data_IF_325024037755
#
_entry.id   IF_325024037755
#
_cell.length_a   1.000
_cell.length_b   1.000
_cell.length_c   1.000
_cell.angle_alpha   90.00
_cell.angle_beta   90.00
_cell.angle_gamma   90.00
#
_symmetry.space_group_name_H-M   'P 1'
#
loop_
_entity.id
_entity.type
_entity.pdbx_description
1 polymer ?
#
# COMPACT_ATOMS: atom_id res chain seq x y z
N UNK A 1 -30.56 -3.60 -16.54
CA UNK A 1 -29.61 -3.14 -15.29
C UNK A 1 -30.11 -4.21 -13.57
N UNK A 2 -29.07 -4.27 -13.23
CA UNK A 2 -29.02 -5.44 -11.88
C UNK A 2 -30.02 -4.04 -11.25
N UNK A 3 -30.28 -4.21 -10.13
CA UNK A 3 -31.38 -3.88 -9.12
C UNK A 3 -30.54 -4.48 -7.28
N UNK A 4 -29.67 -3.23 -7.33
CA UNK A 4 -29.01 -3.45 -6.00
C UNK A 4 -30.24 -4.05 -4.92
N UNK A 5 -29.98 -5.12 -3.99
CA UNK A 5 -30.98 -5.47 -2.98
C UNK A 5 -30.44 -4.85 -1.41
N UNK A 6 -31.50 -4.01 -1.11
CA UNK A 6 -31.04 -2.78 0.04
C UNK A 6 -30.74 -3.60 1.37
N UNK A 7 -30.96 -5.25 1.51
CA UNK A 7 -30.37 -5.93 2.55
C UNK A 7 -28.94 -6.06 2.74
N UNK A 8 -28.20 -6.13 1.37
CA UNK A 8 -26.67 -6.42 1.12
C UNK A 8 -25.87 -5.14 1.96
N UNK A 9 -26.67 -3.62 1.38
CA UNK A 9 -25.65 -2.26 1.73
C UNK A 9 -25.78 -2.60 2.90
N UNK A 10 -26.98 -2.85 3.82
CA UNK A 10 -27.11 -2.89 5.45
C UNK A 10 -26.52 -3.79 6.08
N UNK A 11 -25.90 -4.82 6.00
CA UNK A 11 -25.06 -5.52 6.43
C UNK A 11 -23.27 -5.15 6.16
N UNK A 12 -23.34 -4.89 4.68
CA UNK A 12 -21.97 -3.97 4.79
C UNK A 12 -21.80 -2.71 5.72
N UNK A 13 -22.69 -2.29 6.00
CA UNK A 13 -22.29 -0.78 6.89
C UNK A 13 -22.00 -1.43 8.16
N UNK A 14 -22.98 -2.22 8.80
CA UNK A 14 -22.86 -2.32 10.02
C UNK A 14 -21.42 -3.24 9.94
N UNK A 15 -20.55 -4.21 9.90
CA UNK A 15 -19.25 -5.03 10.11
C UNK A 15 -18.58 -3.87 9.92
N UNK A 16 -18.33 -2.57 9.01
CA UNK A 16 -17.59 -1.76 9.18
C UNK A 16 -17.55 -1.00 10.28
N UNK A 17 -19.14 -1.02 11.03
CA UNK A 17 -19.12 -0.10 12.27
C UNK A 17 -18.30 -0.64 13.22
N UNK A 18 -17.79 -2.56 13.29
CA UNK A 18 -17.15 -2.37 14.12
C UNK A 18 -15.57 -2.77 14.08
N UNK A 19 -15.28 -1.72 12.66
CA UNK A 19 -13.71 -1.93 12.66
C UNK A 19 -13.15 -0.26 13.08
N UNK A 20 -14.36 0.31 13.33
CA UNK A 20 -14.04 1.92 13.82
C UNK A 20 -13.66 2.08 15.26
N UNK A 21 -12.73 2.25 15.79
CA UNK A 21 -12.25 2.57 17.33
C UNK A 21 -13.49 3.36 17.83
N UNK A 22 -13.75 2.51 19.10
CA UNK A 22 -14.57 3.06 20.01
C UNK A 22 -14.11 3.36 21.45
N UNK A 23 -14.64 4.84 21.74
CA UNK A 23 -13.75 5.18 22.88
C UNK A 23 -14.06 4.25 23.98
N UNK A 24 -15.29 4.27 24.31
CA UNK A 24 -15.80 3.19 25.54
C UNK A 24 -15.25 1.85 25.08
N UNK A 25 -15.05 0.78 24.45
CA UNK A 25 -14.94 -0.29 24.62
C UNK A 25 -13.52 -0.85 24.06
N UNK A 26 -12.35 0.05 23.18
CA UNK A 26 -10.95 0.15 23.09
C UNK A 26 -10.36 1.03 23.51
N UNK A 27 -9.34 0.74 24.21
CA UNK A 27 -8.33 1.63 24.57
C UNK A 27 -7.28 2.30 24.00
N UNK A 28 -6.32 3.14 24.01
CA UNK A 28 -5.87 4.09 22.98
C UNK A 28 -4.70 3.05 22.71
N UNK A 29 -4.01 1.64 23.72
CA UNK A 29 -2.78 0.97 23.40
C UNK A 29 -3.21 0.37 22.90
N UNK A 30 -4.83 -0.42 22.75
CA UNK A 30 -5.46 -1.23 21.32
C UNK A 30 -5.29 -0.87 19.79
N UNK A 31 -5.68 1.08 19.40
CA UNK A 31 -5.27 1.39 18.21
C UNK A 31 -4.16 1.52 17.97
N UNK A 32 -3.02 2.10 18.97
CA UNK A 32 -2.18 1.77 18.51
C UNK A 32 -1.10 0.63 18.50
N UNK A 33 -1.72 -0.25 19.03
CA UNK A 33 -0.92 -1.89 18.49
C UNK A 33 -1.41 -2.31 16.82
N UNK A 34 -3.07 -1.68 16.79
CA UNK A 34 -3.96 -1.83 15.58
C UNK A 34 -2.53 -0.96 14.31
N UNK A 35 -2.65 0.67 14.19
CA UNK A 35 -1.85 1.19 14.23
C UNK A 35 -0.42 0.77 14.00
N UNK A 36 0.00 0.34 14.70
CA UNK A 36 1.91 -0.29 14.19
C UNK A 36 1.74 -1.47 13.25
N UNK A 37 0.93 -2.29 13.51
CA UNK A 37 0.43 -3.26 12.11
C UNK A 37 0.30 -3.33 11.36
N UNK A 38 -0.57 -2.26 11.00
CA UNK A 38 -1.15 -1.69 9.40
C UNK A 38 0.04 -0.66 9.25
N UNK A 39 0.84 0.12 9.66
CA UNK A 39 1.78 0.40 9.61
C UNK A 39 3.30 -0.38 8.86
N UNK A 40 3.99 -1.54 9.84
CA UNK A 40 4.34 -2.18 9.09
C UNK A 40 4.23 -2.89 7.98
N UNK A 41 2.97 -3.23 7.83
CA UNK A 41 2.37 -3.88 6.84
C UNK A 41 2.58 -3.41 5.58
N UNK A 42 2.20 -1.64 5.59
CA UNK A 42 2.36 -0.91 4.54
C UNK A 42 3.80 -0.85 4.04
N UNK A 43 4.44 -0.20 4.95
CA UNK A 43 6.23 0.11 4.65
C UNK A 43 6.69 -1.80 4.34
N UNK A 44 6.50 -2.79 4.78
CA UNK A 44 6.68 -3.92 4.19
C UNK A 44 6.82 -4.21 2.77
N UNK A 45 5.33 -4.00 2.25
CA UNK A 45 5.00 -4.27 0.88
C UNK A 45 5.27 -2.94 0.30
N UNK A 46 5.22 -1.70 0.87
CA UNK A 46 6.10 -1.07 -0.35
C UNK A 46 7.26 -0.76 -0.29
N UNK A 47 8.35 -1.55 0.40
CA UNK A 47 9.46 -1.82 0.64
C UNK A 47 9.84 -2.62 -0.54
N UNK A 48 8.86 -3.91 -0.80
CA UNK A 48 9.29 -5.24 -1.38
C UNK A 48 8.96 -4.66 -2.79
N UNK A 49 7.94 -3.84 -2.71
CA UNK A 49 7.77 -2.76 -4.24
C UNK A 49 8.49 -2.01 -4.85
N UNK A 50 8.95 -1.80 -3.63
CA UNK A 50 10.68 -0.95 -4.21
C UNK A 50 11.79 -1.26 -4.31
N UNK A 51 12.38 -2.47 -4.22
CA UNK A 51 13.50 -3.68 -4.30
C UNK A 51 12.90 -4.40 -5.44
N UNK A 52 11.47 -4.85 -5.34
CA UNK A 52 11.48 -5.86 -6.75
C UNK A 52 10.62 -4.85 -7.40
N UNK A 53 10.45 -4.41 -8.21
CA UNK A 53 9.50 -3.59 -9.27
C UNK A 53 8.50 -4.43 -9.80
N UNK A 54 7.36 -3.68 -10.04
CA UNK A 54 6.42 -5.12 -11.00
C UNK A 54 6.94 -5.21 -12.02
N UNK A 55 6.83 -6.69 -12.36
CA UNK A 55 7.74 -7.04 -13.80
C UNK A 55 9.47 -7.24 -13.60
N UNK A 56 9.63 -6.57 -12.64
CA UNK A 56 11.14 -7.10 -12.38
C UNK A 56 12.11 -6.30 -13.46
N UNK A 57 13.52 -6.49 -13.16
CA UNK A 57 14.18 -5.48 -13.18
C UNK A 57 14.87 -6.21 -14.71
N UNK A 58 15.61 -5.89 -15.33
CA UNK A 58 16.24 -6.18 -17.04
C UNK A 58 17.61 -7.00 -16.63
N UNK A 59 17.26 -8.09 -17.31
CA UNK A 59 18.92 -8.89 -16.70
C UNK A 59 20.15 -8.79 -17.55
N UNK A 60 19.78 -8.34 -18.73
CA UNK A 60 20.62 -7.93 -19.63
C UNK A 60 20.68 -6.70 -20.27
N UNK A 61 22.23 -5.95 -20.92
CA UNK A 61 21.85 -5.06 -21.76
C UNK A 61 21.59 -5.07 -23.25
N UNK A 62 20.40 -4.48 -23.84
CA UNK A 62 20.23 -4.25 -24.58
C UNK A 62 20.54 -2.76 -25.76
N UNK A 63 21.02 -2.48 -26.82
CA UNK A 63 21.30 -1.52 -27.23
C UNK A 63 19.84 -0.69 -28.35
N UNK A 64 19.52 -2.23 -28.81
CA UNK A 64 18.67 -1.86 -29.99
C UNK A 64 17.13 -1.22 -29.14
N UNK A 65 17.12 -2.20 -28.06
CA UNK A 65 15.66 -2.15 -27.46
C UNK A 65 15.58 -0.50 -26.30
N UNK A 66 16.88 -0.18 -26.27
CA UNK A 66 17.60 1.41 -24.95
C UNK A 66 17.34 0.21 -23.39
N UNK A 67 17.21 -0.89 -23.07
CA UNK A 67 17.13 -1.28 -21.70
C UNK A 67 18.49 -1.49 -21.07
N UNK A 68 18.85 -1.34 -20.10
CA UNK A 68 20.19 -2.04 -19.30
C UNK A 68 19.73 -2.82 -18.48
N UNK A 69 20.65 -3.82 -17.60
CA UNK A 69 20.21 -4.41 -16.66
C UNK A 69 20.39 -4.00 -15.46
N UNK A 70 19.65 -4.31 -14.64
CA UNK A 70 19.05 -3.77 -13.19
C UNK A 70 18.19 -2.64 -13.17
N UNK A 71 17.75 -1.98 -14.24
CA UNK A 71 17.06 -1.32 -15.00
C UNK A 71 15.46 -1.78 -14.68
N UNK A 72 14.41 -0.76 -14.14
CA UNK A 72 13.34 -1.57 -13.40
C UNK A 72 12.22 -1.71 -15.33
N UNK A 73 11.56 -2.97 -15.23
CA UNK A 73 10.80 -3.31 -16.36
C UNK A 73 9.87 -2.04 -16.50
N UNK A 74 9.14 -2.22 -15.24
CA UNK A 74 7.96 -1.11 -15.40
C UNK A 74 8.22 0.49 -15.42
N UNK A 75 9.88 0.71 -15.52
CA UNK A 75 10.36 2.28 -16.05
C UNK A 75 10.16 2.46 -17.63
N UNK A 76 9.78 1.40 -18.50
CA UNK A 76 9.31 1.63 -19.73
C UNK A 76 7.94 2.29 -20.20
N UNK A 77 6.98 2.29 -19.06
CA UNK A 77 6.12 2.76 -18.56
C UNK A 77 6.21 4.24 -18.13
N UNK A 78 6.76 5.40 -18.63
CA UNK A 78 6.93 6.53 -17.62
C UNK A 78 5.73 7.05 -16.93
N UNK A 79 4.79 6.97 -17.54
CA UNK A 79 3.48 7.80 -16.68
C UNK A 79 3.17 7.18 -15.37
N UNK A 80 3.18 5.46 -15.78
CA UNK A 80 1.92 4.89 -14.46
C UNK A 80 3.42 4.33 -13.20
N UNK A 81 4.90 4.46 -14.01
CA UNK A 81 5.86 4.09 -13.07
C UNK A 81 6.12 5.43 -12.40
N UNK A 82 5.94 6.77 -12.62
CA UNK A 82 6.52 8.09 -11.58
C UNK A 82 5.03 8.20 -10.76
N UNK A 83 3.60 7.70 -11.21
CA UNK A 83 2.80 7.36 -10.01
C UNK A 83 2.67 6.35 -9.21
N UNK A 84 2.90 4.92 -9.11
CA UNK A 84 3.52 4.00 -8.48
C UNK A 84 4.76 3.80 -7.42
N UNK A 85 5.79 4.94 -8.28
CA UNK A 85 7.17 5.49 -7.49
C UNK A 85 6.73 6.53 -6.19
N UNK A 86 5.92 7.28 -6.97
CA UNK A 86 5.54 9.29 -5.66
C UNK A 86 4.63 7.92 -4.45
N UNK A 87 3.64 7.25 -5.53
CA UNK A 87 2.48 6.45 -4.28
C UNK A 87 3.27 5.76 -3.11
N UNK A 88 3.91 4.74 -3.99
CA UNK A 88 4.86 3.62 -2.72
C UNK A 88 6.01 4.37 -1.99
N UNK A 89 6.26 5.67 -2.45
CA UNK A 89 6.85 6.84 -1.33
C UNK A 89 6.65 7.59 -0.17
N UNK A 90 5.53 7.45 -0.73
CA UNK A 90 4.57 8.62 0.05
C UNK A 90 3.82 7.66 1.52
N UNK A 91 3.27 6.57 0.79
CA UNK A 91 3.18 5.42 1.73
C UNK A 91 3.79 4.54 2.56
N UNK A 92 5.08 4.41 2.15
CA UNK A 92 6.70 3.85 2.99
C UNK A 92 6.70 5.45 3.86
N UNK A 93 6.78 6.55 3.61
CA UNK A 93 7.52 7.59 4.18
C UNK A 93 6.19 7.89 5.46
N UNK A 94 4.80 8.01 5.24
CA UNK A 94 3.80 8.07 6.42
C UNK A 94 3.84 6.89 7.32
N UNK A 95 3.78 5.60 6.33
CA UNK A 95 4.20 4.68 7.42
C UNK A 95 5.18 4.25 8.52
N UNK A 96 6.39 5.25 7.86
CA UNK A 96 7.78 5.38 8.99
C UNK A 96 7.34 6.69 10.06
N UNK A 97 6.45 7.36 9.95
CA UNK A 97 6.12 8.60 10.41
C UNK A 97 5.52 8.51 11.34
N UNK A 98 4.12 7.43 10.85
CA UNK A 98 3.57 6.98 12.00
C UNK A 98 4.24 5.91 13.37
N UNK A 99 4.61 4.53 12.76
CA UNK A 99 5.58 3.97 13.65
C UNK A 99 6.65 4.68 14.77
N UNK A 100 7.10 5.87 13.89
CA UNK A 100 8.25 6.49 15.23
C UNK A 100 7.36 7.36 15.85
N UNK A 101 6.17 7.74 15.43
CA UNK A 101 4.82 8.62 16.10
C UNK A 101 4.54 7.78 17.37
N UNK A 102 4.85 6.17 17.12
CA UNK A 102 3.84 5.71 17.69
C UNK A 102 4.98 4.84 18.90
N UNK A 103 6.33 4.89 18.84
CA UNK A 103 7.45 3.82 19.05
C UNK A 103 8.16 4.70 20.40
#
# INVERSE_FOLDING_TARGET
>A
MAQVHPQNTERSISWFKRFQYDKERDSPNDGRNVLLVIATLIAAVTFQAGVNPPGGLWQDDNVQEHHAAGRAIYASQKHPYYVFLMSNTLAFSASLLVITSLT
#
